data_IF_990833875086
#
_entry.id   IF_990833875086
#
_cell.length_a   1.000
_cell.length_b   1.000
_cell.length_c   1.000
_cell.angle_alpha   90.00
_cell.angle_beta   90.00
_cell.angle_gamma   90.00
#
_symmetry.space_group_name_H-M   'P 1'
#
loop_
_entity.id
_entity.type
_entity.pdbx_description
1 polymer ?
#
# COMPACT_ATOMS: atom_id res chain seq x y z
N UNK A 1 -19.53 -2.56 -4.61
CA UNK A 1 -19.00 -1.48 -4.57
C UNK A 1 -17.39 -1.13 -4.30
N UNK A 2 -16.34 -1.45 -5.17
CA UNK A 2 -15.42 -1.30 -5.31
C UNK A 2 -14.59 -0.05 -4.49
N UNK A 3 -15.00 0.15 -3.16
CA UNK A 3 -14.19 1.19 -2.87
C UNK A 3 -13.31 0.44 -3.05
N UNK A 4 -12.06 1.56 -3.76
CA UNK A 4 -10.45 1.14 -4.13
C UNK A 4 -9.84 1.62 -2.84
N UNK A 5 -9.90 0.80 -2.30
CA UNK A 5 -9.14 0.73 -0.95
C UNK A 5 -7.87 0.38 -1.28
N UNK A 6 -6.65 1.50 -0.16
CA UNK A 6 -5.07 1.09 -0.17
C UNK A 6 -4.86 0.16 -0.36
N UNK A 7 -5.34 -0.79 -0.01
CA UNK A 7 -5.10 -2.49 -0.10
C UNK A 7 -5.42 -3.10 -1.86
N UNK A 8 -6.46 -2.53 -2.27
CA UNK A 8 -6.53 -2.82 -3.69
C UNK A 8 -5.82 -2.39 -4.62
N UNK A 9 -5.00 -1.44 -4.53
CA UNK A 9 -4.26 -0.34 -5.34
C UNK A 9 -2.75 -0.80 -4.50
N UNK A 10 -2.36 -1.39 -3.98
CA UNK A 10 -1.55 -2.23 -3.68
C UNK A 10 -1.39 -3.53 -4.35
N UNK A 11 -2.63 -4.47 -4.30
CA UNK A 11 -2.32 -5.96 -5.05
C UNK A 11 -2.16 -5.82 -5.99
N UNK A 12 -3.03 -4.58 -6.61
CA UNK A 12 -3.06 -4.06 -8.51
C UNK A 12 -1.48 -3.55 -8.66
N UNK A 13 -0.97 -3.20 -7.75
CA UNK A 13 0.41 -3.08 -8.18
C UNK A 13 1.66 -3.65 -8.18
N UNK A 14 1.46 -4.64 -7.11
CA UNK A 14 2.21 -5.79 -6.86
C UNK A 14 1.89 -6.44 -7.93
N UNK A 15 0.85 -6.86 -8.32
CA UNK A 15 0.23 -7.71 -10.20
C UNK A 15 0.57 -7.27 -10.94
N UNK A 16 0.65 -6.17 -11.13
CA UNK A 16 1.61 -5.40 -12.11
C UNK A 16 3.19 -5.39 -12.30
N UNK A 17 3.59 -5.25 -11.22
CA UNK A 17 5.24 -5.38 -11.32
C UNK A 17 5.57 -6.70 -11.15
N UNK A 18 4.81 -7.65 -11.27
CA UNK A 18 4.91 -9.11 -10.08
C UNK A 18 5.94 -9.15 -9.43
N UNK A 19 5.75 -8.25 -8.43
CA UNK A 19 6.37 -8.33 -6.74
C UNK A 19 4.95 -8.96 -5.72
N UNK A 20 5.74 -10.42 -5.21
CA UNK A 20 4.79 -10.99 -4.23
C UNK A 20 5.45 -9.99 -2.70
N UNK A 21 4.57 -10.75 -1.96
CA UNK A 21 4.72 -10.41 -0.59
C UNK A 21 6.33 -10.25 -0.23
N UNK A 22 6.83 -11.42 -0.22
CA UNK A 22 8.16 -12.04 0.25
C UNK A 22 8.98 -11.15 -0.79
N UNK A 23 8.94 -11.13 -1.89
CA UNK A 23 9.93 -9.76 -2.41
C UNK A 23 9.83 -8.11 -1.91
N UNK A 24 8.33 -7.90 -1.58
CA UNK A 24 8.20 -6.87 -0.70
C UNK A 24 8.79 -6.67 0.15
N UNK A 25 8.27 -7.44 1.13
CA UNK A 25 9.17 -7.59 1.79
C UNK A 25 10.83 -7.47 2.23
N UNK A 26 11.27 -7.78 1.49
CA UNK A 26 13.11 -8.25 0.51
C UNK A 26 12.95 -7.00 0.37
N UNK A 27 12.94 -6.31 -0.60
CA UNK A 27 13.27 -5.05 -1.07
C UNK A 27 13.30 -3.94 0.25
N UNK A 28 11.99 -3.97 0.71
CA UNK A 28 11.65 -2.88 1.41
C UNK A 28 12.54 -2.95 2.95
N UNK A 29 13.19 -3.92 3.34
CA UNK A 29 13.09 -4.62 4.43
C UNK A 29 12.34 -4.33 5.92
N UNK A 30 10.89 -4.33 5.11
CA UNK A 30 9.83 -4.54 6.07
C UNK A 30 9.05 -5.97 6.72
N UNK A 31 8.87 -6.40 7.58
CA UNK A 31 8.45 -7.56 7.89
C UNK A 31 7.31 -8.01 7.03
N UNK A 32 6.93 -9.48 6.68
CA UNK A 32 6.36 -10.10 6.08
C UNK A 32 4.71 -9.69 6.55
N UNK A 33 4.73 -9.79 7.95
CA UNK A 33 3.46 -9.52 8.43
C UNK A 33 2.65 -8.77 8.52
N UNK A 34 3.24 -7.17 8.61
CA UNK A 34 3.13 -6.11 8.33
C UNK A 34 2.67 -5.67 6.64
N UNK A 35 3.15 -5.96 5.86
CA UNK A 35 2.88 -6.36 4.67
C UNK A 35 1.02 -7.04 4.43
N UNK A 36 1.19 -8.20 5.20
CA UNK A 36 0.27 -9.04 5.33
C UNK A 36 -0.66 -8.27 6.34
N UNK A 37 -0.76 -7.61 7.07
CA UNK A 37 -1.88 -6.22 7.75
C UNK A 37 -2.17 -5.55 6.86
N UNK A 38 -1.35 -4.65 6.01
CA UNK A 38 -1.70 -3.79 5.18
C UNK A 38 -2.90 -4.16 3.96
N UNK A 39 -1.90 -5.66 3.28
CA UNK A 39 -3.27 -6.40 2.61
C UNK A 39 -4.57 -6.51 2.93
N UNK A 40 -4.67 -6.73 4.47
CA UNK A 40 -5.87 -6.98 5.36
C UNK A 40 -6.58 -5.34 5.81
N UNK A 41 -6.30 -4.70 5.36
CA UNK A 41 -7.07 -3.25 5.21
C UNK A 41 -6.32 -2.31 6.78
N UNK A 42 -5.26 -2.62 7.36
CA UNK A 42 -4.70 -1.85 8.67
C UNK A 42 -3.43 -0.97 7.80
N UNK A 43 -3.98 0.33 8.30
CA UNK A 43 -3.27 1.21 7.52
C UNK A 43 -2.09 1.58 8.94
N UNK A 44 -0.70 1.24 7.83
CA UNK A 44 0.92 0.92 8.52
C UNK A 44 1.30 2.16 7.74
N UNK A 45 1.31 3.43 8.25
CA UNK A 45 1.75 4.12 7.59
C UNK A 45 3.13 4.32 7.28
N UNK A 46 4.43 3.95 8.32
CA UNK A 46 5.57 3.83 8.20
C UNK A 46 5.42 2.88 7.05
N UNK A 47 5.39 1.45 6.76
CA UNK A 47 4.91 0.23 5.92
C UNK A 47 4.68 1.01 4.55
N UNK A 48 3.85 1.57 4.42
CA UNK A 48 2.89 2.52 3.11
C UNK A 48 4.43 3.44 2.76
N UNK A 49 4.79 4.15 3.84
CA UNK A 49 5.89 5.11 2.97
C UNK A 49 7.29 4.63 2.44
N UNK A 50 7.15 3.49 2.87
CA UNK A 50 8.52 2.18 2.42
C UNK A 50 8.12 1.68 1.23
N UNK A 51 7.38 1.00 1.32
CA UNK A 51 6.84 0.17 0.18
C UNK A 51 6.01 1.25 -1.31
N UNK A 52 5.89 2.17 -1.27
CA UNK A 52 5.06 3.08 -2.42
C UNK A 52 6.42 3.60 -3.34
N UNK A 53 7.35 4.13 -2.76
CA UNK A 53 8.31 4.29 -4.29
C UNK A 53 8.53 3.12 -4.22
N UNK A 54 8.74 1.73 -4.04
CA UNK A 54 9.20 0.69 -4.44
C UNK A 54 8.03 -0.19 -5.20
N UNK A 55 7.04 0.13 -5.05
CA UNK A 55 5.78 -0.19 -6.27
C UNK A 55 4.89 0.72 -7.02
N UNK A 56 5.84 1.70 -7.24
CA UNK A 56 6.18 3.08 -7.83
C UNK A 56 4.88 3.87 -7.92
N UNK A 57 4.37 3.53 -6.93
CA UNK A 57 3.18 4.06 -5.82
C UNK A 57 3.12 6.02 -5.17
N UNK A 58 2.38 6.84 -5.61
CA UNK A 58 2.57 7.78 -4.44
C UNK A 58 1.97 7.20 -3.06
N UNK A 59 3.17 7.89 -2.13
CA UNK A 59 2.55 7.59 -0.86
C UNK A 59 1.64 8.73 -0.36
N UNK A 60 1.60 9.84 -0.94
CA UNK A 60 0.70 10.55 -0.39
C UNK A 60 -0.58 10.13 -0.89
N UNK A 61 -1.12 9.71 -1.75
CA UNK A 61 -2.51 9.07 -2.52
C UNK A 61 -2.46 7.87 -1.83
N UNK A 62 -1.56 7.22 -1.13
CA UNK A 62 -2.14 6.28 -0.39
C UNK A 62 -2.59 6.00 0.80
N UNK A 63 -1.69 6.87 1.10
CA UNK A 63 -1.95 7.62 2.79
C UNK A 63 -3.61 8.41 2.82
N UNK A 64 -3.66 8.97 1.76
CA UNK A 64 -5.40 9.50 1.75
C UNK A 64 -6.41 8.64 1.50
N UNK A 65 -5.85 7.66 0.81
CA UNK A 65 -6.95 6.10 0.36
C UNK A 65 -7.02 5.21 1.60
N UNK A 66 -5.87 4.90 2.26
CA UNK A 66 -5.90 4.21 3.43
C UNK A 66 -6.49 4.88 4.94
N UNK A 67 -6.59 6.32 5.10
CA UNK A 67 -7.47 6.89 6.36
C UNK A 67 -8.27 7.32 5.79
N UNK A 68 -8.87 6.90 4.51
CA UNK A 68 -10.25 7.18 4.44
C UNK A 68 -10.71 9.08 3.97
N UNK A 69 -9.72 9.47 4.92
CA UNK A 69 -9.69 10.80 3.88
C UNK A 69 -9.65 11.17 3.03
N UNK A 70 -10.53 11.33 1.80
CA UNK A 70 -10.82 11.56 0.68
C UNK A 70 -11.67 12.87 1.13
N UNK A 71 -11.35 14.32 1.06
CA UNK A 71 -11.84 15.67 1.55
C UNK A 71 -11.19 16.55 -0.12
N UNK A 72 -12.08 16.06 -0.95
CA UNK A 72 -11.70 16.95 -2.23
C UNK A 72 -11.30 18.87 -1.28
N UNK A 73 -10.88 19.00 -1.49
CA UNK A 73 -10.32 20.42 -1.12
C UNK A 73 -11.27 21.16 -2.38
N UNK A 74 -12.12 22.02 -1.75
CA UNK A 74 -12.94 23.20 -2.54
C UNK A 74 -12.06 23.72 -3.77
#
# INVERSE_FOLDING_TARGET
>A
MLEDNHEDIIAKAMRGQKIGKAMLADLTKVNKAEIERLLAGEVIESVISVIAPVLKLDNDKLLISARKEWSPKP
#
